data_IF_675977765284
#
_entry.id   IF_675977765284
#
_cell.length_a   1.000
_cell.length_b   1.000
_cell.length_c   1.000
_cell.angle_alpha   90.00
_cell.angle_beta   90.00
_cell.angle_gamma   90.00
#
_symmetry.space_group_name_H-M   'P 1'
#
loop_
_entity.id
_entity.type
_entity.pdbx_description
1 polymer ?
#
# COMPACT_ATOMS: atom_id res chain seq x y z
N UNK A 1 9.83 5.18 17.53
CA UNK A 1 10.76 4.28 17.81
C UNK A 1 9.99 3.34 18.69
N UNK A 2 9.70 2.24 18.17
CA UNK A 2 9.59 1.11 19.32
C UNK A 2 10.84 -0.25 19.55
N UNK A 3 11.51 0.50 19.85
CA UNK A 3 12.21 -0.35 20.20
C UNK A 3 12.85 -1.08 21.50
N UNK A 4 11.79 -2.36 21.28
CA UNK A 4 12.45 -2.80 22.72
C UNK A 4 14.26 -3.27 22.28
N UNK A 5 14.74 -3.54 23.07
CA UNK A 5 16.15 -3.65 23.31
C UNK A 5 16.89 -5.19 22.39
N UNK A 6 16.15 -5.38 21.56
CA UNK A 6 16.35 -6.58 20.49
C UNK A 6 15.76 -5.90 19.03
N UNK A 7 17.27 -5.91 18.40
CA UNK A 7 16.94 -5.47 16.54
C UNK A 7 16.48 -7.22 16.20
N UNK A 8 15.15 -7.01 15.38
CA UNK A 8 14.69 -7.80 14.58
C UNK A 8 14.49 -7.59 12.94
N UNK A 9 14.95 -8.36 12.19
CA UNK A 9 14.64 -8.09 10.86
C UNK A 9 13.25 -8.19 10.06
N UNK A 10 12.52 -6.99 9.84
CA UNK A 10 11.32 -7.10 9.84
C UNK A 10 10.78 -7.87 8.58
N UNK A 11 11.40 -7.24 7.75
CA UNK A 11 10.95 -8.78 6.08
C UNK A 11 12.61 -8.29 4.94
N UNK A 12 12.39 -9.39 4.15
CA UNK A 12 13.70 -9.02 3.20
C UNK A 12 13.50 -8.95 1.94
N UNK A 13 13.25 -7.95 0.98
CA UNK A 13 12.48 -7.98 -0.17
C UNK A 13 13.67 -7.72 -1.16
N UNK A 14 13.62 -8.12 -2.39
CA UNK A 14 14.74 -8.00 -3.52
C UNK A 14 13.62 -7.63 -4.96
N UNK A 15 14.13 -6.35 -5.23
CA UNK A 15 13.62 -5.67 -6.21
C UNK A 15 13.99 -5.50 -7.86
N UNK A 16 13.00 -5.88 -8.59
CA UNK A 16 14.47 -6.14 -9.74
C UNK A 16 13.18 -5.47 -11.47
N UNK A 17 13.61 -5.52 -12.54
CA UNK A 17 12.43 -4.50 -13.42
C UNK A 17 12.72 -6.17 -14.41
N UNK A 18 11.18 -6.60 -14.98
CA UNK A 18 10.88 -7.90 -16.14
C UNK A 18 10.32 -6.80 -16.85
N UNK A 19 11.10 -6.66 -18.23
CA UNK A 19 10.46 -6.00 -19.10
C UNK A 19 10.30 -4.28 -18.96
N UNK A 20 9.00 -4.19 -18.60
CA UNK A 20 8.86 -2.41 -18.32
C UNK A 20 7.85 -2.75 -16.80
N UNK A 21 7.91 -3.98 -16.39
CA UNK A 21 7.32 -4.14 -15.03
C UNK A 21 8.02 -4.01 -13.89
N UNK A 22 8.09 -3.35 -13.03
CA UNK A 22 8.86 -3.27 -11.70
C UNK A 22 8.05 -4.64 -11.00
N UNK A 23 9.43 -5.53 -10.17
CA UNK A 23 8.49 -6.84 -9.60
C UNK A 23 9.20 -6.49 -8.39
N UNK A 24 8.67 -7.07 -7.20
CA UNK A 24 9.57 -6.77 -6.08
C UNK A 24 8.90 -8.41 -5.70
N UNK A 25 9.67 -9.25 -5.03
CA UNK A 25 9.24 -10.14 -4.56
C UNK A 25 10.20 -10.09 -2.70
N UNK A 26 9.71 -10.80 -1.83
CA UNK A 26 10.28 -10.99 -0.29
C UNK A 26 9.73 -11.72 0.54
N UNK A 27 10.07 -11.80 1.73
CA UNK A 27 9.30 -12.58 2.59
C UNK A 27 9.03 -11.82 3.91
N UNK A 28 8.13 -11.72 4.83
CA UNK A 28 7.41 -10.51 5.42
C UNK A 28 7.06 -9.24 4.52
N UNK A 29 6.70 -8.82 3.37
CA UNK A 29 6.42 -7.79 2.58
C UNK A 29 5.56 -7.82 2.26
N UNK A 30 4.35 -6.63 2.47
CA UNK A 30 2.99 -6.42 2.03
C UNK A 30 2.88 -6.35 0.37
N UNK A 31 1.78 -7.07 0.08
CA UNK A 31 1.19 -7.01 -1.35
C UNK A 31 0.84 -6.19 -1.82
N UNK A 32 0.58 -4.98 -1.20
CA UNK A 32 1.02 -3.00 -1.04
C UNK A 32 2.17 -3.17 -1.49
N UNK A 33 3.34 -3.47 -1.55
CA UNK A 33 4.71 -3.23 -1.91
C UNK A 33 4.99 -2.30 -2.82
N UNK A 34 4.36 -2.36 -4.06
CA UNK A 34 3.95 -2.25 -5.38
C UNK A 34 2.98 -1.60 -5.82
N UNK A 35 1.93 -0.68 -4.71
CA UNK A 35 0.84 -0.41 -4.89
C UNK A 35 1.54 1.66 -5.08
N UNK A 36 0.95 2.00 -5.50
CA UNK A 36 0.92 3.33 -6.01
C UNK A 36 0.55 4.27 -4.87
N UNK A 37 0.92 4.62 -3.43
CA UNK A 37 0.64 5.22 -2.94
C UNK A 37 0.22 7.01 -3.50
N UNK A 38 -0.95 7.40 -3.50
CA UNK A 38 -1.00 8.83 -3.72
C UNK A 38 -0.93 9.57 -2.77
N UNK A 39 -0.80 9.71 -1.09
CA UNK A 39 -1.32 9.86 0.09
C UNK A 39 0.97 10.57 -0.06
N UNK A 40 1.06 11.74 -0.08
CA UNK A 40 2.35 12.66 0.32
C UNK A 40 2.39 12.72 1.66
N UNK A 41 3.74 11.95 2.35
CA UNK A 41 3.41 12.56 4.26
C UNK A 41 5.39 12.43 4.24
N UNK A 42 5.13 13.22 5.45
CA UNK A 42 7.12 13.16 6.14
C UNK A 42 7.84 12.09 6.06
N UNK A 43 8.90 11.94 6.30
CA UNK A 43 9.68 10.90 6.43
C UNK A 43 9.41 10.46 8.29
N UNK A 44 9.41 11.79 9.09
CA UNK A 44 9.18 11.35 10.25
C UNK A 44 8.04 10.78 11.09
N UNK A 45 6.65 10.56 9.80
CA UNK A 45 5.92 10.23 10.28
C UNK A 45 5.25 8.77 9.13
N UNK A 46 5.46 7.53 10.07
CA UNK A 46 4.83 6.34 9.21
C UNK A 46 3.29 6.22 9.31
N UNK A 47 3.19 7.04 10.05
CA UNK A 47 1.37 6.77 10.01
C UNK A 47 0.37 6.80 8.69
N UNK A 48 1.27 7.25 7.37
CA UNK A 48 0.51 7.39 6.33
C UNK A 48 0.80 6.41 5.00
N UNK A 49 1.98 5.89 5.48
CA UNK A 49 2.57 4.90 4.03
C UNK A 49 1.59 4.22 3.63
N UNK A 50 0.51 3.25 4.43
CA UNK A 50 -0.15 2.62 3.78
C UNK A 50 -1.71 3.39 3.79
N UNK A 51 -1.39 4.61 3.35
CA UNK A 51 -2.83 5.55 3.54
C UNK A 51 -3.63 4.90 2.00
N UNK A 52 -4.76 4.31 2.53
CA UNK A 52 -5.89 4.15 1.79
C UNK A 52 -5.16 3.40 0.08
N UNK A 53 -4.04 2.21 0.14
CA UNK A 53 -3.80 0.97 -0.56
C UNK A 53 -4.47 -0.41 0.07
N UNK A 54 -5.46 -0.24 1.17
CA UNK A 54 -5.88 -1.73 1.51
C UNK A 54 -5.30 -2.56 2.65
N UNK A 55 -4.15 -1.70 3.08
CA UNK A 55 -2.88 -2.45 4.12
C UNK A 55 -3.25 -1.75 5.57
N UNK A 56 -3.48 -0.47 5.55
CA UNK A 56 -3.78 0.03 7.26
C UNK A 56 -4.53 -0.56 8.14
N UNK A 57 -5.53 -1.23 7.23
CA UNK A 57 -6.81 -2.27 8.18
C UNK A 57 -7.03 -3.40 7.90
N UNK A 58 -6.91 -3.53 6.71
CA UNK A 58 -6.68 -4.86 6.33
C UNK A 58 -5.45 -5.75 6.41
N UNK A 59 -5.14 -6.78 5.89
CA UNK A 59 -4.14 -7.40 6.45
C UNK A 59 -3.21 -7.39 5.15
N UNK A 60 -2.30 -6.97 4.88
CA UNK A 60 -1.07 -7.03 3.61
C UNK A 60 -0.95 -8.16 3.23
N UNK A 61 -0.82 -9.57 3.75
CA UNK A 61 0.25 -10.82 3.98
C UNK A 61 1.43 -10.77 4.54
N UNK A 62 1.64 -11.58 5.44
CA UNK A 62 2.81 -12.00 5.92
C UNK A 62 3.34 -13.25 5.65
N UNK A 63 4.42 -13.02 4.60
CA UNK A 63 4.95 -14.38 4.16
C UNK A 63 5.86 -14.40 2.70
N UNK A 64 5.63 -15.36 2.08
CA UNK A 64 6.74 -14.86 0.74
C UNK A 64 5.32 -14.23 0.16
N UNK A 65 5.71 -13.26 -0.80
CA UNK A 65 5.21 -12.30 -1.27
C UNK A 65 5.93 -11.81 -3.19
N UNK A 66 5.42 -11.62 -3.84
CA UNK A 66 5.61 -11.57 -4.98
C UNK A 66 4.42 -10.20 -5.64
N UNK A 67 5.19 -9.20 -6.24
CA UNK A 67 4.33 -8.38 -6.59
C UNK A 67 4.79 -7.54 -7.74
N UNK A 68 4.00 -6.93 -8.66
CA UNK A 68 4.42 -5.94 -9.57
C UNK A 68 3.81 -5.07 -9.81
N UNK A 69 4.39 -3.44 -10.75
CA UNK A 69 3.47 -3.00 -11.32
C UNK A 69 4.05 -1.95 -12.63
N UNK A 70 3.37 -1.61 -13.15
CA UNK A 70 3.63 -1.18 -14.13
C UNK A 70 3.13 0.17 -14.89
N UNK A 71 3.68 1.22 -15.08
CA UNK A 71 3.95 2.43 -15.47
C UNK A 71 3.35 2.84 -16.69
N UNK A 72 2.29 3.41 -17.32
CA UNK A 72 2.09 3.73 -18.78
C UNK A 72 1.92 5.12 -18.42
N UNK A 73 2.92 5.86 -20.33
CA UNK A 73 2.95 7.13 -20.41
C UNK A 73 1.96 7.88 -19.96
N UNK A 74 0.21 7.58 -20.03
CA UNK A 74 -0.58 8.35 -20.17
C UNK A 74 -1.20 8.83 -18.50
N UNK A 75 0.29 8.50 -17.72
CA UNK A 75 0.13 8.97 -16.28
C UNK A 75 -0.90 7.18 -15.14
N UNK A 76 -1.30 6.48 -15.93
CA UNK A 76 -1.79 5.53 -15.34
C UNK A 76 -1.42 4.85 -14.91
N UNK A 77 -1.05 3.52 -14.13
CA UNK A 77 -0.31 2.49 -13.25
C UNK A 77 -1.44 1.59 -12.89
N UNK A 78 -1.15 0.12 -13.19
CA UNK A 78 -1.57 -0.81 -12.55
C UNK A 78 -0.64 -1.39 -11.73
N UNK A 79 -0.96 -2.23 -10.75
CA UNK A 79 -0.04 -3.35 -9.28
C UNK A 79 -1.03 -4.26 -9.15
N UNK A 80 -0.25 -5.60 -8.85
CA UNK A 80 -0.96 -6.64 -8.83
C UNK A 80 0.06 -7.39 -7.65
N UNK A 81 -0.73 -8.00 -7.22
CA UNK A 81 0.30 -8.86 -5.82
C UNK A 81 -0.22 -9.97 -5.12
N UNK A 82 0.80 -10.96 -4.70
CA UNK A 82 0.00 -12.22 -4.05
C UNK A 82 0.64 -12.27 -3.03
N UNK A 83 0.39 -13.14 -1.86
CA UNK A 83 1.45 -13.49 -0.53
C UNK A 83 0.55 -14.63 -0.48
N UNK A 84 1.76 -15.32 0.84
CA UNK A 84 1.39 -16.74 1.64
C UNK A 84 1.93 -16.51 2.34
N UNK A 85 0.86 -17.26 3.57
CA UNK A 85 1.78 -17.17 5.13
C UNK A 85 2.28 -18.27 5.30
N UNK A 86 1.61 -19.52 4.33
CA UNK A 86 2.34 -21.17 4.40
C UNK A 86 3.26 -21.00 3.55
N UNK A 87 4.12 -22.16 3.86
CA UNK A 87 4.53 -22.92 2.25
C UNK A 87 3.60 -23.40 1.27
N UNK A 88 2.78 -23.27 0.98
CA UNK A 88 1.64 -23.83 0.27
C UNK A 88 1.02 -22.87 -0.60
N UNK A 89 1.63 -21.87 -1.14
CA UNK A 89 0.91 -21.01 -2.76
C UNK A 89 0.36 -21.62 -3.06
N UNK A 90 -0.67 -20.95 -3.41
CA UNK A 90 -2.21 -21.07 -4.40
C UNK A 90 -2.66 -22.72 -4.25
N UNK A 91 -2.73 -23.30 -2.63
CA UNK A 91 -3.07 -24.38 -2.64
C UNK A 91 -4.66 -23.98 -2.17
N UNK A 92 -5.93 -24.91 -1.80
CA UNK A 92 -6.56 -25.09 -1.40
C UNK A 92 -6.44 -24.97 0.56
N UNK A 93 -5.15 -25.47 0.99
CA UNK A 93 -4.66 -25.55 2.52
C UNK A 93 -4.12 -24.18 2.62
N UNK A 94 -3.44 -23.22 1.56
CA UNK A 94 -3.12 -22.11 2.06
C UNK A 94 -3.96 -20.86 2.53
N UNK A 95 -3.11 -20.17 3.46
CA UNK A 95 -3.78 -18.75 3.65
C UNK A 95 -2.85 -17.93 2.57
N UNK A 96 -3.54 -17.42 1.52
CA UNK A 96 -3.23 -16.94 0.76
C UNK A 96 -3.58 -15.79 -0.01
N UNK A 97 -3.22 -14.62 -0.15
CA UNK A 97 -3.66 -12.92 -0.07
C UNK A 97 -3.15 -12.65 -1.61
N UNK A 98 -4.20 -12.12 -1.94
CA UNK A 98 -3.95 -11.35 -3.75
C UNK A 98 -4.28 -9.91 -3.27
N UNK A 99 -3.92 -8.34 -4.33
CA UNK A 99 -4.31 -7.49 -4.21
C UNK A 99 -4.11 -6.59 -5.74
N UNK A 100 -4.54 -5.98 -6.26
CA UNK A 100 -4.81 -5.11 -7.26
C UNK A 100 -5.17 -4.11 -6.89
N UNK A 101 -4.10 -3.03 -7.64
CA UNK A 101 -4.39 -1.50 -8.13
C UNK A 101 -4.34 -0.73 -9.59
N UNK A 102 -5.20 0.25 -9.26
CA UNK A 102 -5.22 0.99 -10.74
C UNK A 102 -5.14 2.67 -10.30
N UNK A 103 -4.01 3.28 -10.25
CA UNK A 103 -3.76 4.54 -10.33
C UNK A 103 -3.60 5.44 -11.44
N UNK A 104 -3.75 6.61 -10.98
CA UNK A 104 -3.37 7.55 -11.86
C UNK A 104 -3.05 8.94 -11.38
N UNK A 105 -1.85 9.19 -11.94
CA UNK A 105 -1.11 10.65 -11.41
C UNK A 105 -0.66 11.80 -12.78
N UNK A 106 -0.85 12.88 -12.21
CA UNK A 106 -0.59 14.31 -13.28
C UNK A 106 0.46 15.32 -12.22
N UNK A 107 0.99 15.67 -12.43
CA UNK A 107 1.66 17.18 -11.47
C UNK A 107 1.27 17.53 -10.65
N UNK A 108 -0.05 17.84 -10.66
CA UNK A 108 -0.93 18.29 -9.60
C UNK A 108 -1.42 17.35 -8.69
N UNK A 109 -2.35 16.45 -9.02
CA UNK A 109 -2.91 15.19 -8.44
C UNK A 109 -2.53 13.74 -8.41
N UNK A 110 -3.19 12.96 -7.64
CA UNK A 110 -3.14 11.58 -8.02
C UNK A 110 -4.09 10.84 -7.50
N UNK A 111 -4.54 9.70 -7.69
CA UNK A 111 -5.45 9.04 -7.65
C UNK A 111 -5.70 7.92 -7.48
N UNK A 112 -5.40 6.95 -6.70
CA UNK A 112 -5.74 5.47 -6.61
C UNK A 112 -6.29 4.42 -5.62
N UNK A 113 -7.16 3.69 -6.38
CA UNK A 113 -8.55 3.04 -6.21
C UNK A 113 -7.43 1.15 -5.53
N UNK A 114 -7.23 0.32 -4.36
CA UNK A 114 -6.59 -0.62 -4.49
C UNK A 114 -8.08 -1.53 -4.09
N UNK A 115 -7.93 -3.13 -3.73
CA UNK A 115 -8.94 -4.01 -3.82
C UNK A 115 -7.37 -5.17 -3.61
N UNK A 116 -7.99 -5.37 -2.24
CA UNK A 116 -7.10 -6.58 -1.29
C UNK A 116 -7.88 -8.15 -1.21
N UNK A 117 -7.75 -8.76 -0.90
CA UNK A 117 -8.57 -10.34 -0.70
C UNK A 117 -7.58 -11.28 0.29
N UNK A 118 -8.08 -11.64 1.40
CA UNK A 118 -7.07 -11.83 2.43
C UNK A 118 -7.79 -13.38 2.87
N UNK A 119 -8.07 -14.76 2.52
CA UNK A 119 -7.97 -16.22 2.56
C UNK A 119 -7.12 -16.59 3.89
N UNK A 120 -8.08 -16.34 4.81
CA UNK A 120 -7.18 -16.84 6.62
C UNK A 120 -7.69 -18.52 6.73
N UNK A 121 -7.00 -18.59 7.46
CA UNK A 121 -6.79 -20.42 8.14
C UNK A 121 -8.65 -20.76 8.50
N UNK A 122 -9.56 -20.16 8.95
CA UNK A 122 -10.34 -20.31 9.74
C UNK A 122 -11.34 -20.10 8.63
N UNK A 123 -11.35 -19.95 7.32
CA UNK A 123 -12.71 -19.96 5.86
C UNK A 123 -13.11 -18.56 6.13
N UNK A 124 -12.71 -17.95 7.15
CA UNK A 124 -13.05 -16.08 6.95
C UNK A 124 -12.09 -15.54 5.61
N UNK A 125 -12.93 -15.72 4.54
CA UNK A 125 -12.11 -14.45 3.71
C UNK A 125 -12.36 -13.01 4.00
N UNK A 126 -11.10 -12.02 4.10
CA UNK A 126 -11.53 -10.52 4.62
C UNK A 126 -11.34 -10.26 3.42
N UNK A 127 -12.11 -9.20 3.05
CA UNK A 127 -11.94 -8.31 1.43
C UNK A 127 -11.84 -6.62 2.05
N UNK A 128 -10.75 -6.31 1.33
CA UNK A 128 -10.54 -4.63 1.69
C UNK A 128 -10.59 -3.95 0.66
N UNK A 129 -11.28 -3.10 0.60
CA UNK A 129 -11.01 -1.66 -0.36
C UNK A 129 -10.64 -0.27 0.01
N UNK A 130 -9.39 0.23 -0.52
CA UNK A 130 -8.53 1.42 -0.56
C UNK A 130 -9.30 2.48 -1.61
N UNK A 131 -9.38 3.55 -1.09
CA UNK A 131 -8.95 4.90 -1.86
C UNK A 131 -8.03 5.93 -1.94
N UNK A 132 -7.21 6.47 -2.31
CA UNK A 132 -6.51 7.74 -1.86
C UNK A 132 -6.02 8.33 -2.88
N UNK A 133 -6.03 9.38 -2.57
CA UNK A 133 -5.41 10.78 -3.70
C UNK A 133 -4.75 11.70 -2.59
N UNK A 134 -4.34 12.63 -4.02
CA UNK A 134 -3.14 13.91 -3.29
C UNK A 134 -3.74 14.78 -4.00
N UNK A 135 -3.19 16.62 -3.52
CA UNK A 135 -3.44 17.59 -4.54
C UNK A 135 -2.16 18.15 -4.09
N UNK A 136 -1.89 18.87 -4.94
CA UNK A 136 -0.58 19.57 -5.09
C UNK A 136 -1.18 21.03 -6.01
N UNK A 137 -0.90 21.96 -4.79
CA UNK A 137 -1.38 23.35 -5.02
C UNK A 137 -0.04 24.08 -6.28
N UNK A 138 -0.11 24.98 -6.84
CA UNK A 138 0.79 25.73 -7.67
C UNK A 138 1.70 26.13 -7.19
N UNK A 139 1.53 26.78 -5.41
CA UNK A 139 1.94 27.60 -4.64
C UNK A 139 2.42 26.98 -3.70
N UNK A 140 3.77 27.32 -3.44
CA UNK A 140 4.77 26.70 -2.29
C UNK A 140 4.23 27.42 -0.72
N UNK A 141 3.57 27.69 -0.62
CA UNK A 141 2.75 28.25 0.69
C UNK A 141 1.58 27.48 0.82
N UNK A 142 1.11 26.62 0.01
CA UNK A 142 0.21 25.79 0.29
C UNK A 142 0.31 23.94 0.55
N UNK A 143 0.53 23.53 1.49
CA UNK A 143 0.39 22.17 1.32
C UNK A 143 -0.16 21.38 0.46
N UNK A 144 0.40 20.09 0.10
CA UNK A 144 -0.39 19.65 -0.70
C UNK A 144 -1.07 18.62 0.49
N UNK A 145 -2.45 18.43 -0.28
CA UNK A 145 -3.36 17.77 0.81
C UNK A 145 -3.41 16.03 0.09
N UNK A 146 -3.50 15.62 0.90
CA UNK A 146 -3.88 13.66 0.87
C UNK A 146 -5.17 13.67 2.05
N UNK A 147 -5.29 12.62 1.37
CA UNK A 147 -6.88 11.70 1.85
C UNK A 147 -6.68 10.54 1.30
N UNK A 148 -7.14 9.29 2.12
CA UNK A 148 -7.30 8.04 2.30
C UNK A 148 -8.49 7.45 3.08
N UNK A 149 -9.16 7.04 2.41
CA UNK A 149 -10.39 5.80 3.17
C UNK A 149 -10.07 4.52 2.71
N UNK A 150 -10.19 3.29 3.87
CA UNK A 150 -10.31 1.77 3.85
C UNK A 150 -11.37 1.47 4.28
N UNK A 151 -11.83 0.71 3.51
CA UNK A 151 -13.25 -0.44 4.54
C UNK A 151 -12.68 -1.61 4.34
N UNK A 152 -13.09 -2.32 5.50
CA UNK A 152 -12.58 -3.83 5.52
C UNK A 152 -13.81 -4.63 5.79
N UNK A 153 -13.96 -5.63 4.69
CA UNK A 153 -15.54 -6.42 5.59
C UNK A 153 -14.46 -7.85 5.84
N UNK A 154 -14.89 -8.70 7.27
CA UNK A 154 -14.79 -9.76 7.94
C UNK A 154 -15.60 -10.63 8.15
N UNK A 155 -16.46 -11.56 7.41
CA UNK A 155 -17.48 -12.34 8.19
C UNK A 155 -18.86 -11.86 8.83
N UNK A 156 -18.44 -10.71 7.54
CA UNK A 156 -19.81 -9.86 7.72
C UNK A 156 -19.48 -8.56 9.15
N UNK A 157 -18.64 -8.19 9.34
CA UNK A 157 -18.26 -7.03 10.41
C UNK A 157 -17.22 -6.42 9.27
N UNK A 158 -17.74 -4.98 9.11
CA UNK A 158 -17.23 -3.76 8.96
C UNK A 158 -16.19 -3.04 9.74
N UNK A 159 -15.08 -2.56 9.50
CA UNK A 159 -14.23 -1.99 9.91
C UNK A 159 -13.38 -0.88 8.58
N UNK A 160 -13.27 0.56 9.26
CA UNK A 160 -13.44 1.76 8.65
C UNK A 160 -12.42 2.46 8.83
N UNK A 161 -11.36 2.74 8.10
CA UNK A 161 -10.02 3.81 8.30
C UNK A 161 -10.21 4.93 7.19
N UNK A 162 -9.54 6.41 8.28
CA UNK A 162 -9.58 7.71 7.18
C UNK A 162 -8.51 8.13 7.86
N UNK A 163 -7.93 8.67 6.30
CA UNK A 163 -6.87 8.94 6.78
C UNK A 163 -6.25 10.59 5.89
N UNK A 164 -6.24 11.80 6.82
CA UNK A 164 -6.00 13.04 5.86
C UNK A 164 -4.23 13.64 6.38
N UNK A 165 -3.35 13.93 5.24
CA UNK A 165 -2.07 14.66 5.42
C UNK A 165 -2.40 15.73 5.20
N UNK A 166 -1.41 16.50 5.42
CA UNK A 166 -0.83 17.61 4.79
C UNK A 166 0.56 17.74 4.95
N UNK A 167 1.39 18.36 3.57
CA UNK A 167 2.51 17.90 3.28
C UNK A 167 2.83 19.52 3.08
N UNK A 168 3.70 20.42 3.16
CA UNK A 168 4.45 21.86 2.85
C UNK A 168 5.85 21.34 2.59
N UNK A 169 6.26 21.55 1.06
CA UNK A 169 7.09 21.09 0.33
C UNK A 169 8.36 22.54 1.01
N UNK A 170 8.37 23.13 1.11
CA UNK A 170 9.15 24.18 1.66
C UNK A 170 9.13 24.58 2.88
N UNK A 171 9.35 24.48 4.34
CA UNK A 171 9.22 24.71 5.74
C UNK A 171 10.68 24.96 5.76
N UNK A 172 11.27 26.76 5.76
CA UNK A 172 12.71 26.56 6.15
C UNK A 172 13.58 26.27 5.34
N UNK A 173 14.86 25.42 5.56
CA UNK A 173 15.34 24.34 5.23
C UNK A 173 14.87 23.10 4.81
N UNK A 174 13.87 22.89 4.62
CA UNK A 174 13.07 21.22 5.53
C UNK A 174 11.80 21.68 4.66
N UNK A 175 10.70 20.57 4.25
CA UNK A 175 9.62 19.80 4.14
C UNK A 175 9.25 19.33 5.78
N UNK A 176 7.84 19.65 5.83
CA UNK A 176 7.01 19.43 7.03
C UNK A 176 5.58 18.42 6.38
#
# INVERSE_FOLDING_TARGET
FDTGASLSVDGVTYSFPVGGVSMVVGNDTDISASFTGACTYSAFTDYMSDCGTGNSIGKGGNGVTATGSYAFDSGFSLAAGISSATDSILTTEGTDSFGIEAAYSTDSYALAVAYISDDNAADAETTTWGINGSYTFDSTSLPTISVGYETTETSGTDANGYFVGLTWPEVGPGSV
#
